data_IF_535431319329
#
_entry.id   IF_535431319329
#
_cell.length_a   1.000
_cell.length_b   1.000
_cell.length_c   1.000
_cell.angle_alpha   90.00
_cell.angle_beta   90.00
_cell.angle_gamma   90.00
#
_symmetry.space_group_name_H-M   'P 1'
#
loop_
_entity.id
_entity.type
_entity.pdbx_description
1 polymer ?
#
# COMPACT_ATOMS: atom_id res chain seq x y z
N UNK A 1 20.07 -50.56 -41.92
CA UNK A 1 19.39 -51.46 -42.93
C UNK A 1 17.91 -51.08 -42.90
N UNK A 2 17.12 -50.75 -44.12
CA UNK A 2 15.61 -50.13 -44.28
C UNK A 2 14.94 -51.80 -44.41
N UNK A 3 13.93 -51.08 -45.10
CA UNK A 3 12.89 -51.82 -44.37
C UNK A 3 11.72 -52.75 -44.30
N UNK A 4 10.43 -52.94 -44.26
CA UNK A 4 9.59 -53.41 -45.00
C UNK A 4 8.25 -53.20 -44.17
N UNK A 5 7.45 -52.89 -45.72
CA UNK A 5 5.75 -52.78 -45.48
C UNK A 5 5.39 -54.21 -45.92
N UNK A 6 4.36 -55.07 -45.44
CA UNK A 6 3.50 -55.70 -46.13
C UNK A 6 1.83 -55.41 -45.32
N UNK A 7 0.98 -54.92 -46.07
CA UNK A 7 -0.18 -55.42 -46.32
C UNK A 7 -1.26 -56.18 -45.53
N UNK A 8 -2.41 -55.71 -44.66
CA UNK A 8 -3.93 -56.68 -45.10
C UNK A 8 -4.07 -57.32 -44.35
N UNK A 9 -5.59 -57.18 -43.25
CA UNK A 9 -6.58 -57.82 -43.91
C UNK A 9 -7.45 -57.85 -42.94
N UNK A 10 -8.87 -57.82 -43.10
CA UNK A 10 -9.90 -58.10 -42.53
C UNK A 10 -10.37 -58.29 -41.23
N UNK A 11 -11.49 -57.30 -41.63
CA UNK A 11 -12.59 -57.29 -40.08
C UNK A 11 -13.27 -58.96 -39.71
N UNK A 12 -14.29 -59.17 -38.26
CA UNK A 12 -14.98 -58.88 -38.09
C UNK A 12 -15.21 -58.27 -36.99
N UNK A 13 -16.36 -57.67 -36.67
CA UNK A 13 -16.86 -57.05 -35.32
C UNK A 13 -17.08 -58.11 -34.38
N UNK A 14 -16.69 -58.01 -32.90
CA UNK A 14 -16.94 -58.32 -31.89
C UNK A 14 -17.78 -57.48 -31.11
N UNK A 15 -19.27 -57.48 -30.43
CA UNK A 15 -19.46 -56.43 -29.45
C UNK A 15 -18.81 -57.08 -27.77
N UNK A 16 -18.18 -56.08 -27.41
CA UNK A 16 -17.57 -56.28 -25.84
C UNK A 16 -18.12 -55.22 -24.86
N UNK A 17 -19.33 -55.12 -23.99
CA UNK A 17 -19.81 -54.22 -23.07
C UNK A 17 -18.80 -53.95 -22.33
N UNK A 18 -18.30 -52.59 -22.54
CA UNK A 18 -17.37 -52.18 -21.47
C UNK A 18 -18.57 -51.47 -20.73
N UNK A 19 -18.32 -52.03 -19.23
CA UNK A 19 -18.63 -51.21 -18.08
C UNK A 19 -17.96 -49.71 -17.51
N UNK A 20 -18.89 -48.81 -17.49
CA UNK A 20 -18.22 -47.18 -17.76
C UNK A 20 -18.33 -47.03 -15.92
N UNK A 21 -17.14 -47.03 -15.41
CA UNK A 21 -16.99 -46.37 -13.96
C UNK A 21 -17.55 -44.73 -14.40
N UNK A 22 -18.25 -44.43 -12.97
CA UNK A 22 -18.47 -43.56 -12.83
C UNK A 22 -17.52 -42.24 -12.87
N UNK A 23 -17.30 -41.76 -13.70
CA UNK A 23 -17.18 -39.83 -13.44
C UNK A 23 -17.35 -39.42 -12.34
N UNK A 24 -16.95 -39.27 -11.46
CA UNK A 24 -17.03 -37.73 -10.85
C UNK A 24 -16.93 -36.53 -10.92
N UNK A 25 -17.16 -36.06 -11.69
CA UNK A 25 -17.57 -35.09 -12.30
C UNK A 25 -17.75 -33.60 -11.02
N UNK A 26 -16.80 -33.64 -10.52
CA UNK A 26 -17.30 -32.16 -9.31
C UNK A 26 -17.29 -31.30 -10.19
N UNK A 27 -18.72 -30.55 -9.50
CA UNK A 27 -18.90 -29.38 -10.31
C UNK A 27 -18.24 -28.42 -10.09
N UNK A 28 -17.29 -27.37 -10.63
CA UNK A 28 -16.76 -26.46 -10.98
C UNK A 28 -17.74 -25.35 -9.74
N UNK A 29 -19.14 -25.52 -9.93
CA UNK A 29 -19.97 -24.24 -9.52
C UNK A 29 -19.94 -24.86 -8.29
N UNK A 30 -19.67 -25.61 -7.39
CA UNK A 30 -20.08 -26.18 -5.87
C UNK A 30 -18.66 -24.88 -4.96
N UNK A 31 -17.62 -24.88 -5.68
CA UNK A 31 -16.07 -24.35 -4.88
C UNK A 31 -16.79 -23.10 -5.38
N UNK A 32 -17.53 -22.17 -6.00
CA UNK A 32 -17.68 -20.83 -6.22
C UNK A 32 -19.05 -20.63 -5.57
N UNK A 33 -19.79 -21.35 -5.39
CA UNK A 33 -21.01 -21.24 -4.49
C UNK A 33 -20.61 -21.17 -2.77
N UNK A 34 -19.35 -22.14 -2.63
CA UNK A 34 -19.09 -22.09 -1.08
C UNK A 34 -18.00 -20.88 -0.99
N UNK A 35 -17.40 -20.63 -1.81
CA UNK A 35 -16.11 -19.49 -1.76
C UNK A 35 -17.10 -18.14 -1.81
N UNK A 36 -18.38 -18.13 -2.38
CA UNK A 36 -18.86 -16.75 -2.20
C UNK A 36 -19.93 -16.98 -0.70
N UNK A 37 -20.36 -18.05 -0.27
CA UNK A 37 -21.09 -18.10 0.99
C UNK A 37 -19.93 -17.97 2.39
N UNK A 38 -18.44 -18.32 2.32
CA UNK A 38 -17.59 -18.66 3.35
C UNK A 38 -17.30 -16.76 3.69
N UNK A 39 -17.41 -15.72 2.90
CA UNK A 39 -17.36 -14.39 3.29
C UNK A 39 -18.72 -13.58 4.18
N UNK A 40 -19.41 -14.72 4.54
CA UNK A 40 -20.56 -14.34 5.49
C UNK A 40 -20.77 -12.88 5.91
N UNK A 41 -22.05 -12.46 6.21
CA UNK A 41 -22.18 -11.13 6.67
C UNK A 41 -21.97 -10.72 8.18
N UNK A 42 -21.05 -11.66 8.63
CA UNK A 42 -20.10 -11.22 9.78
C UNK A 42 -18.78 -10.61 9.67
N UNK A 43 -18.21 -11.07 8.53
CA UNK A 43 -16.85 -10.68 8.29
C UNK A 43 -17.12 -8.90 7.18
N UNK A 44 -18.22 -8.67 6.96
CA UNK A 44 -18.18 -7.21 6.42
C UNK A 44 -18.56 -6.26 7.54
N UNK A 45 -19.29 -7.13 8.66
CA UNK A 45 -19.80 -5.84 9.78
C UNK A 45 -18.24 -5.94 10.39
N UNK A 46 -17.56 -6.78 10.80
CA UNK A 46 -16.28 -6.83 11.41
C UNK A 46 -15.57 -5.79 10.67
N UNK A 47 -15.36 -6.01 9.71
CA UNK A 47 -14.59 -4.83 8.62
C UNK A 47 -14.85 -3.48 8.60
N UNK A 48 -16.31 -2.92 8.27
CA UNK A 48 -16.83 -1.78 8.93
C UNK A 48 -16.52 -1.08 10.24
N UNK A 49 -16.52 -2.12 11.29
CA UNK A 49 -16.46 -1.75 12.49
C UNK A 49 -14.91 -1.40 12.54
N UNK A 50 -13.78 -1.74 11.97
CA UNK A 50 -12.78 -1.50 11.97
C UNK A 50 -12.00 -0.53 11.33
N UNK A 51 -12.94 -0.03 10.22
CA UNK A 51 -12.69 1.15 9.18
C UNK A 51 -14.15 1.74 9.36
N UNK A 52 -14.30 2.18 10.46
CA UNK A 52 -15.42 2.69 10.56
C UNK A 52 -14.55 4.25 10.81
N UNK A 53 -15.21 5.66 10.83
CA UNK A 53 -14.24 6.81 10.88
C UNK A 53 -14.05 7.01 12.37
N UNK A 54 -14.82 6.11 12.80
CA UNK A 54 -14.83 6.42 14.63
C UNK A 54 -14.42 5.13 15.35
N UNK A 55 -13.43 4.66 14.39
CA UNK A 55 -12.94 3.53 14.89
C UNK A 55 -11.96 3.76 15.73
N UNK A 56 -11.40 3.50 16.73
CA UNK A 56 -9.87 3.24 17.57
C UNK A 56 -8.93 3.03 17.18
N UNK A 57 -8.85 2.21 16.58
CA UNK A 57 -7.99 1.81 15.34
C UNK A 57 -7.64 2.82 14.26
N UNK A 58 -8.68 2.98 13.58
CA UNK A 58 -7.78 4.39 13.12
C UNK A 58 -7.40 5.76 13.16
N UNK A 59 -7.79 5.90 14.19
CA UNK A 59 -7.13 7.15 15.08
C UNK A 59 -6.24 6.49 15.81
N UNK A 60 -5.41 5.39 16.34
CA UNK A 60 -4.17 5.07 16.77
C UNK A 60 -3.39 4.74 15.53
N UNK A 61 -3.61 4.63 14.26
CA UNK A 61 -3.18 4.45 13.03
C UNK A 61 -2.61 6.14 12.66
N UNK A 62 -3.84 6.69 12.75
CA UNK A 62 -3.65 8.01 12.53
C UNK A 62 -2.43 8.84 13.28
N UNK A 63 -2.31 8.64 14.96
CA UNK A 63 -1.27 9.15 15.82
C UNK A 63 -0.01 8.95 15.61
N UNK A 64 0.11 6.98 15.23
CA UNK A 64 1.23 6.90 14.68
C UNK A 64 2.16 7.03 13.62
N UNK A 65 1.00 7.79 12.45
CA UNK A 65 1.56 8.55 11.23
C UNK A 65 1.98 9.98 11.82
N UNK A 66 1.81 10.61 12.67
CA UNK A 66 1.64 11.87 13.26
C UNK A 66 2.58 11.57 13.95
N UNK A 67 3.56 10.60 14.59
CA UNK A 67 4.32 10.75 15.85
C UNK A 67 5.53 10.27 14.67
N UNK A 68 5.35 9.69 13.05
CA UNK A 68 6.47 8.92 12.27
C UNK A 68 6.99 10.67 11.89
N UNK A 69 5.78 11.17 11.12
CA UNK A 69 6.55 12.21 10.86
C UNK A 69 7.10 13.48 11.83
N UNK A 70 6.59 13.55 12.87
CA UNK A 70 7.59 14.38 14.05
C UNK A 70 8.99 13.55 14.01
N UNK A 71 9.12 12.36 14.05
CA UNK A 71 10.31 11.72 14.21
C UNK A 71 11.23 12.02 12.91
N UNK A 72 10.65 11.39 11.68
CA UNK A 72 11.40 12.15 10.45
C UNK A 72 12.40 13.83 10.68
N UNK A 73 10.88 14.64 11.41
CA UNK A 73 11.52 15.96 11.11
C UNK A 73 12.95 15.93 12.30
N UNK A 74 12.55 15.62 13.46
CA UNK A 74 13.69 15.68 13.98
C UNK A 74 15.05 14.80 13.60
N UNK A 75 14.78 13.64 13.37
CA UNK A 75 15.96 13.16 12.75
C UNK A 75 16.66 14.28 11.37
N UNK A 76 16.05 15.03 11.00
CA UNK A 76 16.59 15.67 10.15
C UNK A 76 17.09 16.81 10.47
N UNK A 77 17.06 17.30 11.75
CA UNK A 77 17.79 18.51 12.32
C UNK A 77 18.56 17.37 13.53
N UNK A 78 18.72 16.68 13.51
CA UNK A 78 20.15 15.79 14.46
C UNK A 78 20.86 15.20 13.44
N UNK A 79 20.27 14.84 12.35
CA UNK A 79 21.21 14.54 11.44
C UNK A 79 21.05 14.84 9.85
N UNK A 80 21.27 15.59 9.24
CA UNK A 80 21.01 16.17 7.97
C UNK A 80 21.61 15.28 7.25
N UNK A 81 22.59 14.57 7.28
CA UNK A 81 23.14 13.48 6.17
C UNK A 81 22.07 12.45 6.39
N UNK A 82 21.73 11.82 7.42
CA UNK A 82 21.06 10.93 6.84
C UNK A 82 19.33 11.34 6.44
N UNK A 83 18.70 12.52 6.70
CA UNK A 83 17.94 13.12 6.41
C UNK A 83 17.93 12.78 4.77
N UNK A 84 18.78 13.72 4.27
CA UNK A 84 19.13 13.91 2.63
C UNK A 84 19.11 12.59 1.72
N UNK A 85 19.94 11.38 2.61
CA UNK A 85 19.45 9.93 2.41
C UNK A 85 18.32 9.43 1.91
N UNK A 86 17.13 9.82 2.56
CA UNK A 86 15.63 9.69 2.11
C UNK A 86 14.98 9.82 1.02
N UNK A 87 16.01 11.54 0.83
CA UNK A 87 15.97 12.12 -0.79
C UNK A 87 16.59 11.30 -2.01
N UNK A 88 17.41 10.42 -1.75
CA UNK A 88 18.89 9.63 -2.57
C UNK A 88 19.80 10.65 -3.06
N UNK A 89 19.92 11.99 -2.09
CA UNK A 89 20.94 13.16 -2.31
C UNK A 89 22.26 12.50 -1.58
N UNK A 90 23.16 12.29 -2.89
CA UNK A 90 24.51 12.13 -1.94
C UNK A 90 25.25 13.41 -1.20
N UNK A 91 25.22 13.17 0.25
CA UNK A 91 26.34 14.53 1.06
C UNK A 91 27.35 14.81 0.45
N UNK A 92 27.43 16.05 0.08
CA UNK A 92 28.76 16.72 -0.48
C UNK A 92 29.83 16.79 0.86
N UNK A 93 30.66 16.57 -0.35
CA UNK A 93 32.52 16.38 0.53
C UNK A 93 32.82 17.78 0.58
N UNK A 94 31.99 18.95 -0.02
CA UNK A 94 32.96 20.39 0.15
C UNK A 94 32.03 20.92 0.98
N UNK A 95 32.68 21.58 1.86
CA UNK A 95 31.75 22.25 2.97
C UNK A 95 30.67 23.56 2.84
N UNK A 96 31.24 24.35 1.88
CA UNK A 96 30.00 25.72 0.84
C UNK A 96 28.81 24.36 0.70
N UNK A 97 28.42 23.60 0.04
CA UNK A 97 27.72 22.54 -0.90
C UNK A 97 27.22 21.92 0.04
N UNK A 98 27.69 21.34 1.46
CA UNK A 98 26.83 20.78 2.97
C UNK A 98 25.98 22.05 3.31
N UNK A 99 26.73 23.08 3.76
CA UNK A 99 25.44 23.95 4.43
C UNK A 99 24.50 24.22 3.45
N UNK A 100 24.16 23.85 2.33
CA UNK A 100 23.02 24.06 1.26
C UNK A 100 22.54 22.72 1.47
N UNK A 101 22.58 21.58 1.41
CA UNK A 101 21.99 20.50 1.35
C UNK A 101 21.25 20.60 3.11
N UNK A 102 22.26 20.71 4.09
CA UNK A 102 21.74 21.05 5.36
C UNK A 102 20.66 21.47 5.53
N UNK A 103 20.99 23.18 5.24
CA UNK A 103 19.86 23.80 5.32
C UNK A 103 18.38 23.23 4.63
N UNK A 104 18.50 23.09 3.65
CA UNK A 104 17.36 21.85 2.41
C UNK A 104 16.62 21.24 3.61
N UNK A 105 17.43 20.03 4.36
CA UNK A 105 16.89 19.60 4.84
C UNK A 105 16.81 20.20 6.31
N UNK A 106 16.97 20.28 7.04
CA UNK A 106 16.20 21.18 7.98
C UNK A 106 14.98 21.86 7.46
N UNK A 107 14.98 22.54 6.67
CA UNK A 107 13.57 23.03 5.85
C UNK A 107 12.42 21.68 5.76
N UNK A 108 12.94 21.04 5.47
CA UNK A 108 12.45 19.56 5.19
C UNK A 108 11.63 18.92 6.61
N UNK A 109 12.78 19.09 7.71
CA UNK A 109 12.46 18.41 9.04
C UNK A 109 11.35 19.66 9.45
N UNK A 110 11.75 20.56 9.43
CA UNK A 110 10.38 21.72 10.02
C UNK A 110 9.24 21.71 9.62
N UNK A 111 9.02 20.98 8.15
CA UNK A 111 8.07 20.66 7.37
C UNK A 111 7.33 19.42 8.41
N UNK A 112 7.89 18.33 8.55
CA UNK A 112 7.64 16.89 8.72
C UNK A 112 7.39 17.42 10.39
N UNK A 113 7.77 18.14 11.05
CA UNK A 113 7.44 18.55 12.62
C UNK A 113 5.92 18.92 12.34
N UNK A 114 5.63 20.06 11.47
CA UNK A 114 4.31 21.17 11.74
C UNK A 114 3.61 19.87 10.95
N UNK A 115 3.52 19.07 9.66
CA UNK A 115 2.50 18.05 9.31
C UNK A 115 2.35 16.93 10.79
N UNK A 116 3.34 16.38 11.44
CA UNK A 116 3.25 15.57 12.31
C UNK A 116 2.38 15.89 13.64
N UNK A 117 2.94 17.10 13.71
CA UNK A 117 1.81 18.04 14.53
C UNK A 117 0.89 18.58 14.60
N UNK A 118 0.28 19.04 13.11
CA UNK A 118 -0.93 19.20 12.81
C UNK A 118 -2.25 18.11 12.47
N UNK A 119 -1.25 16.70 12.38
CA UNK A 119 -2.35 15.85 12.18
C UNK A 119 -2.94 15.09 13.75
N UNK A 120 -2.00 15.25 14.98
CA UNK A 120 -1.73 14.90 16.22
C UNK A 120 -2.82 15.80 16.46
N UNK A 121 -2.61 17.12 16.71
CA UNK A 121 -3.65 18.33 16.69
C UNK A 121 -4.74 18.29 16.27
N UNK A 122 -5.32 17.65 15.09
CA UNK A 122 -6.30 17.09 14.26
C UNK A 122 -7.00 16.35 14.73
N UNK A 123 -6.41 15.43 15.15
CA UNK A 123 -7.22 13.86 15.41
C UNK A 123 -7.87 14.24 17.14
N UNK A 124 -7.13 15.09 17.86
CA UNK A 124 -7.39 15.38 19.09
C UNK A 124 -8.57 16.42 18.90
N UNK A 125 -8.26 17.54 18.44
CA UNK A 125 -9.36 18.96 18.93
C UNK A 125 -10.21 18.76 17.73
N UNK A 126 -9.74 18.56 16.04
CA UNK A 126 -10.21 19.20 15.17
C UNK A 126 -11.56 18.36 14.19
N UNK A 127 -12.64 18.46 13.98
CA UNK A 127 -13.43 18.04 13.58
C UNK A 127 -13.21 16.75 12.26
N UNK A 128 -13.82 15.49 11.91
CA UNK A 128 -13.15 14.54 11.62
C UNK A 128 -12.81 14.99 10.27
N UNK A 129 -13.77 16.39 9.38
CA UNK A 129 -13.36 16.22 8.04
C UNK A 129 -12.21 17.17 7.82
N UNK A 130 -11.87 17.73 8.66
CA UNK A 130 -10.54 18.90 8.99
C UNK A 130 -9.08 17.72 8.95
N UNK A 131 -9.19 16.63 10.07
CA UNK A 131 -8.25 15.51 10.18
C UNK A 131 -8.20 15.15 8.78
N UNK A 132 -9.34 14.17 7.78
CA UNK A 132 -9.19 13.56 6.89
C UNK A 132 -8.74 14.47 5.76
N UNK A 133 -8.84 15.97 5.68
CA UNK A 133 -7.94 16.31 4.47
C UNK A 133 -7.12 16.74 4.94
N UNK A 134 -6.53 16.97 6.16
CA UNK A 134 -5.29 16.81 6.22
C UNK A 134 -4.04 15.77 6.50
N UNK A 135 -4.79 14.99 6.33
CA UNK A 135 -4.21 13.19 6.05
C UNK A 135 -4.04 13.54 4.27
N UNK A 136 -4.77 13.40 3.79
CA UNK A 136 -5.08 13.41 2.13
C UNK A 136 -3.85 14.65 1.74
N UNK A 137 -3.58 16.08 2.63
CA UNK A 137 -2.37 17.12 2.27
C UNK A 137 -1.18 16.39 2.56
N UNK A 138 -0.95 15.42 3.56
CA UNK A 138 0.48 14.92 3.86
C UNK A 138 0.44 14.03 2.47
N UNK A 139 -0.52 13.39 2.89
CA UNK A 139 0.07 12.02 1.75
C UNK A 139 0.49 12.77 0.42
N UNK A 140 -0.53 14.13 0.04
CA UNK A 140 0.51 14.87 -1.51
C UNK A 140 1.43 15.45 -1.43
N UNK A 141 1.86 15.85 -0.02
CA UNK A 141 3.24 16.03 0.13
C UNK A 141 3.76 14.86 0.13
N UNK A 142 4.35 13.42 0.45
CA UNK A 142 4.90 12.73 0.05
C UNK A 142 4.87 12.21 -1.06
N UNK A 143 3.81 12.33 -1.84
CA UNK A 143 3.58 12.26 -3.37
C UNK A 143 4.38 12.98 -4.24
N UNK A 144 4.67 14.47 -3.52
CA UNK A 144 5.36 15.82 -4.17
C UNK A 144 6.63 15.53 -3.80
N UNK A 145 7.03 14.74 -2.61
CA UNK A 145 8.70 14.79 -2.77
C UNK A 145 9.17 12.96 -3.35
N UNK A 146 8.39 12.29 -3.58
CA UNK A 146 8.68 11.12 -4.51
C UNK A 146 8.61 11.82 -5.87
N UNK A 147 8.02 12.74 -6.18
CA UNK A 147 8.28 13.15 -7.60
C UNK A 147 9.16 14.34 -8.10
N UNK A 148 9.77 15.19 -7.13
CA UNK A 148 11.42 15.52 -7.23
C UNK A 148 12.11 14.64 -7.14
N UNK A 149 11.96 13.79 -6.36
CA UNK A 149 13.39 12.25 -6.26
C UNK A 149 13.30 11.93 -7.54
N UNK A 150 11.97 11.50 -8.00
CA UNK A 150 12.14 10.74 -9.56
C UNK A 150 12.91 11.85 -11.09
N UNK A 151 12.08 12.73 -10.68
CA UNK A 151 12.78 13.67 -11.38
C UNK A 151 14.00 14.48 -11.51
N UNK A 152 14.49 15.05 -10.26
CA UNK A 152 15.82 15.75 -10.15
C UNK A 152 16.56 14.88 -9.84
N UNK A 153 16.69 13.73 -8.79
CA UNK A 153 17.41 12.86 -8.47
C UNK A 153 17.52 11.30 -9.46
N UNK A 154 16.36 10.92 -10.22
CA UNK A 154 16.32 9.81 -10.88
C UNK A 154 15.80 8.50 -10.08
N UNK A 155 16.38 8.40 -8.66
CA UNK A 155 15.81 7.54 -7.76
C UNK A 155 14.92 8.11 -6.45
N UNK A 156 14.73 6.98 -5.62
CA UNK A 156 14.36 7.67 -4.30
C UNK A 156 12.84 7.73 -4.08
N UNK A 157 11.91 8.12 -5.20
CA UNK A 157 10.56 8.00 -5.53
C UNK A 157 9.69 7.08 -4.35
N UNK A 158 10.32 5.85 -3.89
CA UNK A 158 9.84 4.63 -3.75
C UNK A 158 9.58 4.97 -2.29
N UNK A 159 10.83 5.46 -1.53
CA UNK A 159 10.54 5.79 -0.23
C UNK A 159 10.10 6.58 0.41
N UNK A 160 9.21 7.48 -0.94
CA UNK A 160 7.58 8.71 -0.34
C UNK A 160 6.65 7.97 -0.79
N UNK A 161 6.54 6.63 -2.01
CA UNK A 161 5.49 6.71 -2.56
C UNK A 161 4.81 5.21 -1.86
N UNK A 162 5.80 5.15 -1.68
CA UNK A 162 5.75 3.52 -0.74
C UNK A 162 4.41 3.77 0.13
N UNK A 163 4.53 4.63 1.09
CA UNK A 163 3.83 4.51 2.56
C UNK A 163 2.98 5.94 1.95
N UNK A 164 2.53 6.46 1.26
CA UNK A 164 1.76 7.39 0.54
C UNK A 164 0.00 7.27 -0.01
N UNK A 165 0.38 6.03 -0.07
CA UNK A 165 -1.22 5.39 -0.07
C UNK A 165 -1.50 5.06 1.36
N UNK A 166 -1.09 4.85 2.04
CA UNK A 166 -1.51 4.31 2.91
C UNK A 166 -1.54 5.62 4.13
N UNK A 167 -0.93 6.93 4.38
CA UNK A 167 -1.65 8.18 4.69
C UNK A 167 -2.75 9.01 4.08
N UNK A 168 -2.95 8.19 2.61
CA UNK A 168 -3.93 9.15 1.76
C UNK A 168 -5.20 7.82 2.28
N UNK A 169 -5.22 6.23 2.70
CA UNK A 169 -6.61 5.37 2.84
C UNK A 169 -6.91 5.92 4.46
N UNK A 170 -5.94 6.00 5.39
CA UNK A 170 -6.25 6.68 6.39
C UNK A 170 -7.25 7.88 6.33
N UNK A 171 -6.61 8.94 5.71
CA UNK A 171 -7.48 9.91 5.43
C UNK A 171 -8.86 9.79 4.69
N UNK A 172 -8.98 9.07 3.70
CA UNK A 172 -9.89 8.46 3.05
C UNK A 172 -11.12 7.74 3.76
N UNK A 173 -10.81 7.20 4.84
CA UNK A 173 -11.72 6.50 6.01
C UNK A 173 -12.24 7.77 6.89
N UNK A 174 -11.61 8.53 7.23
CA UNK A 174 -11.95 9.56 8.21
C UNK A 174 -12.85 10.32 7.46
N UNK A 175 -12.91 10.49 5.94
CA UNK A 175 -14.04 11.19 5.48
C UNK A 175 -14.96 10.76 5.61
N UNK A 176 -15.36 9.29 5.93
CA UNK A 176 -16.40 8.66 6.70
C UNK A 176 -17.30 8.18 5.19
N UNK A 177 -16.65 8.09 4.09
CA UNK A 177 -16.94 7.34 3.10
C UNK A 177 -17.63 5.90 2.96
N UNK A 178 -17.30 5.33 3.57
CA UNK A 178 -17.40 3.87 4.55
C UNK A 178 -18.29 3.56 5.62
N UNK A 179 -19.11 4.55 6.33
CA UNK A 179 -19.64 4.73 7.78
C UNK A 179 -21.19 4.48 7.17
N UNK A 180 -21.93 4.30 6.23
CA UNK A 180 -22.89 4.02 5.35
C UNK A 180 -23.74 2.27 5.93
#
# INVERSE_FOLDING_TARGET
>A
MPPKKSDSTASPANSEKRTRTPSRRRSSTGLKAKAKKAAGPSRVKALRTVFSSKSKYVHFAGYAVGVLFIAFGLLDFINPKLGASFFEIDYPILPKQQIAVDALVYVVGARDLFIGASLILALYFANRQTTAYLFLLASSQAILDGAICFFKVGKGHLNHWSYAPLVAFIGAILTGSLDI
#
